data_IF_443283742827
#
_entry.id   IF_443283742827
#
_cell.length_a   1.000
_cell.length_b   1.000
_cell.length_c   1.000
_cell.angle_alpha   90.00
_cell.angle_beta   90.00
_cell.angle_gamma   90.00
#
_symmetry.space_group_name_H-M   'P 1'
#
loop_
_entity.id
_entity.type
_entity.pdbx_description
1 polymer ?
#
# COMPACT_ATOMS: atom_id res chain seq x y z
N UNK A 1 -8.84 65.56 32.26
CA UNK A 1 -7.97 64.41 30.58
C UNK A 1 -7.99 63.68 31.65
N UNK A 2 -8.31 61.97 31.12
CA UNK A 2 -7.56 60.91 31.30
C UNK A 2 -8.05 59.72 30.74
N UNK A 3 -7.92 59.03 29.56
CA UNK A 3 -8.30 58.11 28.48
C UNK A 3 -7.69 57.04 29.59
N UNK A 4 -8.38 55.73 30.15
CA UNK A 4 -7.78 54.35 30.24
C UNK A 4 -8.97 53.60 29.69
N UNK A 5 -8.72 53.21 28.54
CA UNK A 5 -8.30 51.83 27.81
C UNK A 5 -9.07 50.77 28.24
N UNK A 6 -9.24 50.34 26.95
CA UNK A 6 -10.66 49.05 27.18
C UNK A 6 -8.95 47.78 27.43
N UNK A 7 -9.52 46.67 28.08
CA UNK A 7 -8.95 45.56 28.18
C UNK A 7 -9.84 44.17 27.65
N UNK A 8 -10.21 43.71 26.73
CA UNK A 8 -10.76 43.19 26.15
C UNK A 8 -10.15 41.61 26.59
N UNK A 9 -10.75 40.55 27.47
CA UNK A 9 -9.73 39.39 27.85
C UNK A 9 -10.32 38.57 26.32
N UNK A 10 -9.10 37.78 26.19
CA UNK A 10 -8.85 37.13 25.15
C UNK A 10 -9.16 35.85 25.84
N UNK A 11 -10.51 34.76 25.77
CA UNK A 11 -10.03 33.63 26.08
C UNK A 11 -9.17 32.95 24.92
N UNK A 12 -8.28 32.67 25.81
CA UNK A 12 -6.93 31.65 24.96
C UNK A 12 -7.92 29.68 25.20
N UNK A 13 -8.48 29.87 24.42
CA UNK A 13 -8.92 28.31 23.82
C UNK A 13 -7.44 27.47 24.44
N UNK A 14 -7.33 26.56 25.20
CA UNK A 14 -6.47 25.50 25.48
C UNK A 14 -6.70 24.51 24.17
N UNK A 15 -6.02 24.20 22.90
CA UNK A 15 -6.38 23.39 22.46
C UNK A 15 -4.86 22.54 22.94
N UNK A 16 -5.29 21.73 23.45
CA UNK A 16 -4.53 20.59 24.60
C UNK A 16 -4.44 19.33 23.58
N UNK A 17 -3.33 18.81 23.31
CA UNK A 17 -3.23 17.54 22.80
C UNK A 17 -3.76 16.02 23.16
N UNK A 18 -4.33 15.91 24.94
CA UNK A 18 -5.06 15.67 25.52
C UNK A 18 -6.54 15.04 25.09
N UNK A 19 -6.66 16.04 24.10
CA UNK A 19 -8.26 16.01 23.94
C UNK A 19 -8.66 14.62 22.78
N UNK A 20 -7.05 15.15 21.93
CA UNK A 20 -6.36 13.59 20.77
C UNK A 20 -6.68 12.50 21.39
N UNK A 21 -5.43 12.10 22.31
CA UNK A 21 -5.36 10.65 23.09
C UNK A 21 -6.59 10.65 23.44
N UNK A 22 -7.41 11.20 23.94
CA UNK A 22 -8.71 10.01 25.08
C UNK A 22 -10.18 9.96 23.73
N UNK A 23 -9.82 10.90 22.60
CA UNK A 23 -10.88 10.23 21.22
C UNK A 23 -9.99 9.09 21.35
N UNK A 24 -9.16 8.58 20.86
CA UNK A 24 -8.33 7.45 20.55
C UNK A 24 -7.93 6.19 21.46
N UNK A 25 -8.60 6.84 22.70
CA UNK A 25 -9.13 5.37 23.58
C UNK A 25 -10.66 5.18 23.01
N UNK A 26 -11.29 5.44 22.76
CA UNK A 26 -12.70 5.41 22.67
C UNK A 26 -12.73 4.10 22.17
N UNK A 27 -13.54 2.96 22.24
CA UNK A 27 -13.76 1.84 21.70
C UNK A 27 -14.45 2.14 20.09
N UNK A 28 -15.66 3.05 20.09
CA UNK A 28 -15.97 3.38 18.75
C UNK A 28 -15.32 4.08 17.68
N UNK A 29 -13.82 4.17 18.22
CA UNK A 29 -13.35 4.91 16.84
C UNK A 29 -12.40 4.25 16.78
N UNK A 30 -11.95 2.86 18.01
CA UNK A 30 -11.10 2.03 17.17
C UNK A 30 -12.03 1.09 16.48
N UNK A 31 -13.16 0.66 16.58
CA UNK A 31 -14.18 0.11 15.78
C UNK A 31 -14.09 1.22 14.29
N UNK A 32 -14.55 2.01 14.11
CA UNK A 32 -14.98 2.88 12.97
C UNK A 32 -13.58 2.92 12.07
N UNK A 33 -12.18 3.24 12.97
CA UNK A 33 -10.99 3.04 11.86
C UNK A 33 -10.42 1.32 11.40
N UNK A 34 -11.23 0.60 12.35
CA UNK A 34 -10.75 -1.05 11.51
C UNK A 34 -12.13 -1.01 10.48
N UNK A 35 -13.17 -0.53 10.84
CA UNK A 35 -13.99 -1.05 9.37
C UNK A 35 -13.66 -0.29 8.26
N UNK A 36 -13.09 1.25 8.34
CA UNK A 36 -12.86 1.97 7.46
C UNK A 36 -11.13 1.15 6.82
N UNK A 37 -10.25 0.77 7.46
CA UNK A 37 -9.38 -0.17 6.82
C UNK A 37 -9.54 -1.41 6.07
N UNK A 38 -11.08 -2.06 6.54
CA UNK A 38 -11.50 -3.23 5.99
C UNK A 38 -12.25 -2.52 4.66
N UNK A 39 -12.65 -1.17 4.70
CA UNK A 39 -13.63 -0.95 3.49
C UNK A 39 -12.85 -0.54 2.43
N UNK A 40 -10.96 0.29 3.07
CA UNK A 40 -10.06 0.61 2.30
C UNK A 40 -9.19 -0.50 1.57
N UNK A 41 -8.92 -1.71 2.05
CA UNK A 41 -8.46 -3.03 1.46
C UNK A 41 -9.32 -3.31 0.72
N UNK A 42 -11.37 -3.97 0.73
CA UNK A 42 -11.88 -3.96 -0.69
C UNK A 42 -11.88 -2.86 -1.79
N UNK A 43 -11.74 -1.24 -1.55
CA UNK A 43 -11.69 -0.73 -2.84
C UNK A 43 -10.27 -1.12 -3.39
N UNK A 44 -9.74 -1.16 -2.43
CA UNK A 44 -8.20 -1.77 -2.79
C UNK A 44 -7.66 -2.88 -3.96
N UNK A 45 -8.49 -3.72 -3.55
CA UNK A 45 -9.41 -5.04 -4.01
C UNK A 45 -9.29 -5.10 -5.16
N UNK A 46 -10.72 -4.11 -5.63
CA UNK A 46 -11.52 -3.43 -6.78
C UNK A 46 -10.16 -2.92 -7.56
N UNK A 47 -9.51 -1.50 -7.16
CA UNK A 47 -8.73 -0.92 -8.03
C UNK A 47 -7.60 -2.02 -8.84
N UNK A 48 -6.87 -2.94 -8.21
CA UNK A 48 -5.76 -3.94 -8.29
C UNK A 48 -6.08 -5.08 -9.47
N UNK A 49 -7.56 -5.55 -9.05
CA UNK A 49 -8.38 -6.95 -9.81
C UNK A 49 -8.55 -5.76 -11.20
N UNK A 50 -9.22 -4.85 -11.39
CA UNK A 50 -9.25 -3.89 -12.40
C UNK A 50 -8.32 -3.40 -13.16
N UNK A 51 -6.95 -3.25 -12.44
CA UNK A 51 -6.07 -2.78 -12.89
C UNK A 51 -4.97 -4.17 -13.93
N UNK A 52 -5.78 -5.01 -13.78
CA UNK A 52 -5.20 -6.32 -14.84
C UNK A 52 -6.24 -5.97 -15.93
N UNK A 53 -7.16 -5.52 -16.00
CA UNK A 53 -7.72 -5.58 -17.25
C UNK A 53 -8.08 -4.30 -18.05
N UNK A 54 -7.86 -3.03 -17.17
CA UNK A 54 -8.03 -1.54 -17.48
C UNK A 54 -6.20 -0.97 -17.79
N UNK A 55 -5.72 -1.19 -17.38
CA UNK A 55 -4.11 -0.88 -16.63
C UNK A 55 -3.58 -0.29 -18.19
N UNK A 56 -3.51 -1.15 -19.00
CA UNK A 56 -2.98 -0.64 -20.27
C UNK A 56 -3.35 0.43 -20.91
N UNK A 57 -4.83 0.96 -20.48
CA UNK A 57 -5.38 1.62 -21.31
C UNK A 57 -5.55 3.03 -20.64
N UNK A 58 -5.62 2.29 -19.04
CA UNK A 58 -4.87 4.02 -17.92
C UNK A 58 -3.63 4.21 -18.11
N UNK A 59 -2.89 3.75 -18.53
CA UNK A 59 -1.47 3.71 -18.20
C UNK A 59 -1.36 5.42 -18.80
N UNK A 60 -1.13 5.32 -20.25
CA UNK A 60 -1.27 6.85 -20.97
C UNK A 60 -1.82 7.90 -20.14
N UNK A 61 -3.14 7.77 -19.69
CA UNK A 61 -3.73 8.72 -18.68
C UNK A 61 -2.92 8.98 -17.38
N UNK A 62 -2.76 8.19 -16.70
CA UNK A 62 -1.76 8.27 -15.46
C UNK A 62 -0.26 9.03 -16.20
N UNK A 63 0.29 8.89 -16.87
CA UNK A 63 1.10 9.08 -17.04
C UNK A 63 1.49 10.54 -18.10
N UNK A 64 0.23 11.28 -18.75
CA UNK A 64 0.17 12.45 -19.56
C UNK A 64 -0.66 13.49 -18.30
N UNK A 65 -1.54 12.60 -17.20
CA UNK A 65 -2.39 13.32 -16.39
C UNK A 65 -1.96 14.74 -15.22
N UNK A 66 -1.74 15.79 -15.74
CA UNK A 66 -1.88 17.01 -14.98
C UNK A 66 -2.77 16.12 -13.50
N UNK A 67 -2.48 16.54 -12.56
CA UNK A 67 -3.09 16.41 -11.20
C UNK A 67 -4.61 16.28 -11.22
N UNK A 68 -4.65 17.78 -12.00
CA UNK A 68 -5.85 18.62 -12.36
C UNK A 68 -6.64 17.95 -13.15
N UNK A 69 -6.25 17.37 -14.41
CA UNK A 69 -7.23 16.04 -15.67
C UNK A 69 -7.17 14.75 -14.90
N UNK A 70 -6.80 14.55 -13.67
CA UNK A 70 -6.91 13.46 -13.10
C UNK A 70 -7.96 13.28 -11.67
N UNK A 71 -7.94 14.97 -11.24
CA UNK A 71 -9.10 15.05 -10.62
C UNK A 71 -10.19 15.47 -11.17
N UNK A 72 -10.62 15.45 -12.44
CA UNK A 72 -11.80 16.12 -13.41
C UNK A 72 -12.59 14.87 -13.58
N UNK A 73 -13.74 15.55 -13.33
CA UNK A 73 -15.07 14.26 -13.57
C UNK A 73 -15.06 13.27 -14.81
N UNK A 74 -14.31 13.88 -15.86
CA UNK A 74 -14.41 12.83 -16.85
C UNK A 74 -13.18 12.70 -17.19
N UNK A 75 -12.37 11.92 -16.57
CA UNK A 75 -11.03 11.05 -16.23
C UNK A 75 -10.53 10.70 -17.70
N UNK A 76 -11.45 9.86 -18.03
CA UNK A 76 -11.46 8.78 -18.96
C UNK A 76 -10.51 7.39 -18.53
N UNK A 77 -10.64 7.43 -17.55
CA UNK A 77 -10.19 6.19 -16.32
C UNK A 77 -10.94 5.24 -17.01
N UNK A 78 -10.93 4.44 -16.92
CA UNK A 78 -11.79 2.70 -17.30
C UNK A 78 -11.86 2.12 -16.13
N UNK A 79 -10.48 1.95 -15.08
CA UNK A 79 -10.61 1.58 -13.92
C UNK A 79 -11.47 1.39 -12.49
N UNK A 80 -12.46 0.55 -12.07
CA UNK A 80 -13.49 0.75 -11.49
C UNK A 80 -13.44 1.20 -10.02
N UNK A 81 -12.34 1.31 -9.69
CA UNK A 81 -11.82 2.19 -8.28
C UNK A 81 -11.69 3.62 -8.98
N UNK A 82 -11.83 4.22 -10.04
CA UNK A 82 -11.65 5.44 -10.63
C UNK A 82 -10.40 5.95 -10.48
N UNK A 83 -9.93 7.24 -10.88
CA UNK A 83 -8.63 7.56 -11.59
C UNK A 83 -7.64 7.35 -9.59
N UNK A 84 -8.76 7.39 -8.70
CA UNK A 84 -7.38 7.19 -7.66
C UNK A 84 -6.88 6.04 -7.46
N UNK A 85 -7.98 5.37 -7.51
CA UNK A 85 -7.99 3.24 -7.11
C UNK A 85 -6.76 3.23 -8.83
N UNK A 86 -6.68 3.77 -9.55
CA UNK A 86 -5.66 3.52 -10.95
C UNK A 86 -4.88 3.91 -10.29
N UNK A 87 -4.17 5.04 -9.88
CA UNK A 87 -2.96 5.47 -10.04
C UNK A 87 -2.19 4.95 -8.21
N UNK A 88 -3.03 4.16 -7.45
CA UNK A 88 -2.88 3.28 -6.40
C UNK A 88 -1.94 1.93 -6.88
N UNK A 89 -2.71 1.30 -8.21
CA UNK A 89 -2.87 0.45 -8.23
C UNK A 89 -1.80 0.04 -9.27
N UNK A 90 -1.58 1.28 -10.25
CA UNK A 90 0.08 1.31 -10.72
C UNK A 90 0.98 1.73 -10.20
N UNK A 91 0.71 2.73 -8.99
CA UNK A 91 2.29 2.78 -8.24
C UNK A 91 2.03 1.84 -7.00
N UNK A 92 1.29 0.84 -6.87
CA UNK A 92 1.95 -0.57 -5.88
C UNK A 92 2.20 -1.46 -6.43
N UNK A 93 1.56 -1.55 -7.78
CA UNK A 93 1.85 -2.69 -8.93
C UNK A 93 3.40 -2.77 -9.40
N UNK A 94 3.03 -1.36 -10.67
CA UNK A 94 4.10 -1.72 -11.04
C UNK A 94 5.57 -0.40 -10.65
N UNK A 95 5.20 0.51 -9.71
CA UNK A 95 6.42 1.00 -9.51
C UNK A 95 6.78 0.32 -7.80
N UNK A 96 6.25 -0.16 -7.13
CA UNK A 96 6.49 -1.23 -5.81
C UNK A 96 6.60 -2.27 -6.14
N UNK A 97 5.91 -3.27 -5.84
CA UNK A 97 5.97 -4.54 -5.20
C UNK A 97 5.18 -5.83 -6.36
N UNK A 98 4.75 -4.95 -7.84
CA UNK A 98 4.07 -6.39 -8.60
C UNK A 98 2.84 -6.55 -7.90
N UNK A 99 2.87 -7.75 -8.52
CA UNK A 99 1.38 -8.56 -8.01
C UNK A 99 1.60 -9.39 -6.32
N UNK A 100 2.52 -9.06 -5.89
CA UNK A 100 3.01 -9.29 -4.35
C UNK A 100 2.65 -7.89 -3.86
N UNK A 101 2.17 -6.90 -4.20
CA UNK A 101 1.12 -6.30 -3.69
C UNK A 101 -0.24 -6.35 -2.55
N UNK A 102 -0.76 -7.63 -3.10
CA UNK A 102 -1.57 -8.14 -2.60
C UNK A 102 -1.67 -8.59 -1.11
N UNK A 103 -0.49 -8.94 -0.56
CA UNK A 103 -0.15 -9.06 0.90
C UNK A 103 -0.06 -8.09 1.90
N UNK A 104 -0.46 -6.71 0.92
CA UNK A 104 -0.48 -5.48 1.39
C UNK A 104 -2.30 -5.36 1.77
N UNK A 105 -3.17 -5.81 1.12
CA UNK A 105 -4.22 -5.95 1.52
C UNK A 105 -5.04 -6.69 2.11
N UNK A 106 -4.38 -8.10 2.09
CA UNK A 106 -4.32 -9.20 3.34
C UNK A 106 -4.07 -8.47 4.56
N UNK A 107 -2.78 -8.24 4.90
CA UNK A 107 -2.56 -6.93 5.99
C UNK A 107 -3.64 -5.98 6.35
N UNK A 108 -3.82 -5.08 5.45
CA UNK A 108 -4.62 -4.31 5.67
C UNK A 108 -5.82 -4.85 6.13
N UNK A 109 -6.81 -5.96 5.72
CA UNK A 109 -7.82 -6.29 6.03
C UNK A 109 -7.99 -6.96 7.50
N UNK A 110 -6.41 -7.91 8.03
CA UNK A 110 -6.47 -8.30 9.26
C UNK A 110 -6.39 -7.61 10.16
N UNK A 111 -5.96 -6.30 9.78
CA UNK A 111 -5.70 -5.24 10.86
C UNK A 111 -6.71 -4.37 11.51
N UNK A 112 -7.15 -3.80 10.20
CA UNK A 112 -8.86 -3.46 10.42
C UNK A 112 -9.92 -4.92 11.15
N UNK A 113 -9.94 -6.11 11.02
CA UNK A 113 -10.64 -7.04 11.52
C UNK A 113 -10.37 -7.25 13.49
N UNK A 114 -8.72 -6.90 13.46
CA UNK A 114 -8.34 -6.89 14.51
C UNK A 114 -8.52 -5.43 15.84
N UNK A 115 -8.80 -4.55 14.98
CA UNK A 115 -9.13 -2.82 15.67
C UNK A 115 -10.46 -3.32 16.38
N UNK A 116 -11.42 -3.79 14.86
CA UNK A 116 -12.51 -3.65 15.38
C UNK A 116 -13.20 -5.00 16.08
N UNK A 117 -12.11 -5.70 16.91
CA UNK A 117 -12.02 -6.86 17.95
C UNK A 117 -12.75 -8.17 17.33
N UNK A 118 -12.92 -7.99 16.28
CA UNK A 118 -13.51 -9.46 15.63
C UNK A 118 -12.76 -9.94 15.75
N UNK A 119 -11.60 -10.18 15.47
CA UNK A 119 -10.61 -11.29 15.64
C UNK A 119 -9.00 -10.83 17.08
N UNK A 120 -8.89 -12.03 17.78
CA UNK A 120 -7.67 -11.95 18.16
C UNK A 120 -6.60 -12.82 17.41
N UNK A 121 -6.04 -11.70 16.95
CA UNK A 121 -4.50 -12.26 16.02
C UNK A 121 -3.53 -11.03 16.56
N UNK A 122 -2.31 -12.22 16.44
CA UNK A 122 -1.24 -11.52 16.58
C UNK A 122 -0.63 -10.20 15.59
N UNK A 123 -0.90 -9.02 15.16
CA UNK A 123 -0.49 -7.88 14.39
C UNK A 123 0.48 -8.20 14.12
N UNK A 124 1.68 -8.41 14.98
CA UNK A 124 2.94 -8.59 15.03
C UNK A 124 3.60 -9.68 14.30
N UNK A 125 2.81 -10.84 13.88
CA UNK A 125 3.18 -12.31 13.22
C UNK A 125 2.90 -12.03 11.88
N UNK A 126 1.15 -11.39 11.63
CA UNK A 126 1.06 -10.95 10.14
C UNK A 126 1.61 -10.30 9.57
N UNK A 127 2.43 -9.45 10.49
CA UNK A 127 3.06 -7.69 9.72
C UNK A 127 4.22 -8.70 9.06
N UNK A 128 5.25 -9.67 9.87
CA UNK A 128 5.98 -9.95 9.61
C UNK A 128 5.96 -11.16 8.27
N UNK A 129 5.06 -11.77 8.59
CA UNK A 129 4.77 -12.48 7.46
C UNK A 129 4.24 -11.92 5.90
N UNK A 130 3.44 -10.93 6.26
CA UNK A 130 3.38 -10.27 4.99
C UNK A 130 4.17 -9.44 4.17
N UNK A 131 4.62 -8.99 5.22
CA UNK A 131 6.46 -8.28 4.37
C UNK A 131 7.13 -9.15 4.01
N UNK A 132 7.41 -10.38 4.67
CA UNK A 132 8.66 -11.25 4.33
C UNK A 132 7.90 -11.79 2.78
N UNK A 133 6.84 -12.30 2.75
CA UNK A 133 6.22 -12.74 1.30
C UNK A 133 6.12 -11.46 0.21
N UNK A 134 5.64 -10.35 0.54
CA UNK A 134 5.82 -9.78 -0.30
C UNK A 134 6.66 -9.10 -0.86
N UNK A 135 7.84 -8.77 -0.31
CA UNK A 135 9.43 -9.20 -0.21
C UNK A 135 9.94 -10.24 -1.43
N UNK A 136 9.47 -11.08 -0.65
CA UNK A 136 10.59 -12.97 -1.39
C UNK A 136 9.38 -12.83 -2.73
N UNK A 137 8.42 -12.76 -2.63
CA UNK A 137 7.78 -12.55 -4.34
C UNK A 137 8.07 -11.62 -5.04
N UNK A 138 8.13 -10.42 -4.66
CA UNK A 138 8.15 -9.20 -5.51
C UNK A 138 9.71 -9.35 -6.01
N UNK A 139 10.89 -9.96 -5.68
CA UNK A 139 12.32 -10.38 -5.94
C UNK A 139 11.99 -11.57 -6.83
N UNK A 140 11.40 -12.53 -5.99
CA UNK A 140 11.51 -13.99 -7.18
C UNK A 140 10.62 -13.73 -8.55
N UNK A 141 9.61 -12.74 -8.82
CA UNK A 141 9.17 -12.50 -9.70
C UNK A 141 10.02 -11.70 -10.77
N UNK A 142 11.02 -10.38 -9.86
CA UNK A 142 11.55 -9.72 -10.85
C UNK A 142 12.59 -10.03 -11.20
N UNK A 143 13.11 -11.32 -10.55
CA UNK A 143 14.57 -12.28 -11.30
C UNK A 143 14.20 -13.32 -12.18
N UNK A 144 12.95 -14.29 -11.85
CA UNK A 144 12.43 -15.19 -12.84
C UNK A 144 11.70 -15.18 -14.05
N UNK A 145 10.69 -13.99 -13.51
CA UNK A 145 9.87 -13.52 -15.15
C UNK A 145 10.35 -12.61 -15.84
N UNK A 146 11.63 -12.20 -15.56
CA UNK A 146 12.22 -10.39 -15.86
C UNK A 146 12.16 -10.46 -17.27
N UNK A 147 12.66 -11.60 -17.87
CA UNK A 147 13.12 -11.70 -19.32
C UNK A 147 11.64 -12.10 -20.35
N UNK A 148 10.51 -12.56 -19.51
CA UNK A 148 9.38 -12.82 -20.45
C UNK A 148 8.26 -11.27 -20.37
N UNK A 149 8.18 -10.00 -20.24
CA UNK A 149 7.46 -9.43 -19.50
C UNK A 149 8.28 -8.12 -19.80
N UNK A 150 9.50 -7.77 -20.27
CA UNK A 150 9.83 -6.65 -20.83
C UNK A 150 8.93 -5.44 -21.45
N UNK A 151 7.97 -6.23 -22.26
CA UNK A 151 7.04 -5.41 -22.86
C UNK A 151 5.78 -5.54 -22.64
N UNK A 152 5.22 -6.03 -21.52
CA UNK A 152 4.63 -5.97 -20.53
C UNK A 152 4.12 -4.95 -20.04
N UNK A 153 2.26 -4.15 -19.60
CA UNK A 153 2.14 -3.10 -19.14
C UNK A 153 2.28 -3.08 -17.55
N UNK A 154 2.30 -4.73 -17.38
CA UNK A 154 2.32 -5.16 -15.48
C UNK A 154 3.48 -6.01 -15.53
N UNK A 155 4.13 -5.33 -14.17
CA UNK A 155 5.32 -5.26 -13.78
C UNK A 155 5.66 -6.55 -12.48
N UNK A 156 5.20 -7.65 -13.09
CA UNK A 156 4.83 -9.04 -11.85
C UNK A 156 5.65 -8.63 -10.71
N UNK A 157 6.89 -8.59 -10.71
CA UNK A 157 7.49 -7.72 -9.53
C UNK A 157 8.18 -6.50 -9.00
N UNK A 158 7.48 -6.01 -9.90
CA UNK A 158 7.51 -4.50 -9.51
C UNK A 158 8.68 -4.08 -9.58
N UNK A 159 9.08 -2.95 -10.06
CA UNK A 159 9.96 -1.98 -9.90
C UNK A 159 10.70 -2.61 -8.90
N UNK A 160 10.97 -2.49 -7.51
CA UNK A 160 11.33 -2.82 -6.05
C UNK A 160 12.06 -4.18 -6.83
N UNK A 161 11.25 -4.88 -6.80
CA UNK A 161 11.37 -6.79 -7.16
C UNK A 161 12.73 -6.71 -8.70
N UNK A 162 12.96 -5.74 -9.31
CA UNK A 162 13.66 -5.90 -10.59
C UNK A 162 14.95 -4.81 -10.08
N UNK A 163 14.89 -3.94 -9.42
CA UNK A 163 16.15 -3.01 -9.05
C UNK A 163 17.18 -3.84 -8.20
N UNK A 164 16.32 -4.82 -7.22
CA UNK A 164 16.70 -5.98 -6.29
C UNK A 164 17.12 -6.98 -6.81
N UNK A 165 16.39 -7.57 -7.59
CA UNK A 165 16.78 -9.29 -8.69
C UNK A 165 18.36 -8.20 -8.89
N UNK A 166 18.33 -7.40 -10.11
CA UNK A 166 19.60 -6.73 -10.46
C UNK A 166 20.84 -6.66 -9.69
N UNK A 167 20.13 -5.78 -8.44
CA UNK A 167 21.68 -5.71 -7.70
C UNK A 167 21.95 -6.93 -7.13
N UNK A 168 21.31 -7.90 -6.76
CA UNK A 168 21.61 -9.61 -6.41
C UNK A 168 22.67 -9.91 -7.44
N UNK A 169 22.00 -9.74 -8.48
CA UNK A 169 22.56 -10.69 -9.43
C UNK A 169 24.26 -10.01 -9.92
N UNK A 170 24.27 -8.44 -9.54
CA UNK A 170 25.44 -8.49 -9.59
C UNK A 170 26.51 -8.58 -8.98
N UNK A 171 26.12 -8.82 -6.94
CA UNK A 171 26.91 -9.05 -6.06
C UNK A 171 27.22 -10.90 -6.27
N UNK A 172 26.72 -11.58 -6.42
CA UNK A 172 26.51 -13.15 -6.29
C UNK A 172 26.20 -13.83 -7.51
N UNK A 173 25.62 -13.51 -8.74
CA UNK A 173 25.53 -14.15 -10.40
C UNK A 173 23.92 -14.89 -9.37
N UNK A 174 23.81 -15.09 -11.07
CA UNK A 174 22.44 -15.62 -11.09
C UNK A 174 21.99 -16.76 -10.38
N UNK A 175 23.42 -18.03 -9.81
CA UNK A 175 22.69 -19.05 -9.53
C UNK A 175 22.88 -18.79 -7.81
N UNK A 176 23.59 -17.70 -7.22
CA UNK A 176 23.77 -17.32 -5.97
C UNK A 176 22.19 -16.51 -5.45
N UNK A 177 21.60 -16.08 -6.70
CA UNK A 177 19.81 -15.58 -6.55
C UNK A 177 19.26 -16.68 -5.71
N UNK A 178 19.17 -17.59 -7.15
CA UNK A 178 18.27 -18.87 -6.95
C UNK A 178 18.87 -19.19 -5.51
N UNK A 179 20.29 -19.72 -5.44
CA UNK A 179 20.63 -20.34 -3.60
C UNK A 179 19.64 -18.90 -2.06
N UNK A 180 19.88 -17.54 -2.30
CA UNK A 180 19.14 -17.03 -1.72
C UNK A 180 17.25 -17.18 -1.58
N UNK A 181 17.19 -17.11 -2.64
CA UNK A 181 15.58 -17.39 -2.68
C UNK A 181 15.49 -18.82 -2.09
N UNK A 182 15.88 -19.62 -2.77
CA UNK A 182 15.18 -21.07 -1.84
C UNK A 182 15.89 -21.21 -0.67
N UNK A 183 16.64 -20.54 0.35
CA UNK A 183 17.55 -20.64 1.30
C UNK A 183 16.42 -19.68 2.35
N UNK A 184 15.95 -18.54 1.66
CA UNK A 184 14.90 -17.96 2.39
C UNK A 184 13.54 -18.30 2.44
N UNK A 185 12.88 -18.93 1.32
CA UNK A 185 11.95 -19.57 1.19
C UNK A 185 11.92 -20.58 2.34
N UNK A 186 12.82 -21.40 2.64
CA UNK A 186 12.86 -22.73 3.55
C UNK A 186 12.50 -22.35 4.97
N UNK A 187 13.79 -21.36 5.45
CA UNK A 187 13.50 -20.46 6.28
C UNK A 187 12.39 -19.98 7.17
N UNK A 188 11.58 -19.21 5.90
CA UNK A 188 10.32 -18.86 5.87
C UNK A 188 9.10 -20.19 6.43
N UNK A 189 9.53 -21.02 5.77
CA UNK A 189 8.58 -22.37 5.84
C UNK A 189 8.53 -22.90 6.82
N UNK A 190 10.03 -22.89 7.43
CA UNK A 190 10.11 -23.30 8.92
C UNK A 190 9.88 -22.66 10.25
N UNK A 191 9.43 -20.80 10.15
CA UNK A 191 9.39 -20.06 10.85
C UNK A 191 7.79 -20.25 11.05
N UNK A 192 6.88 -20.46 9.84
CA UNK A 192 5.37 -20.17 10.17
C UNK A 192 4.65 -21.50 10.73
#
# INVERSE_FOLDING_TARGET
MAKKKIDKEAERTPSSPGKIVSIFKNETVHFVLGLMLVIFSVYLLLAFSSFFFTGAADQSIIDSGSSADLAAVNNNVKNYAGSRGAQLASYLINDCFGISSFFILVFLAVAGLKLMRVRIVRLWKWFIGCTLLLVWFSVFFGFALMDHYQDSFIYLGGMHGYNVSRWLVSQVGVPGVWMILLITAVCFFIYI
#
